data_IF_215489601408
#
_entry.id   IF_215489601408
#
_cell.length_a   1.000
_cell.length_b   1.000
_cell.length_c   1.000
_cell.angle_alpha   90.00
_cell.angle_beta   90.00
_cell.angle_gamma   90.00
#
_symmetry.space_group_name_H-M   'P 1'
#
loop_
_entity.id
_entity.type
_entity.pdbx_description
1 polymer ?
#
# COMPACT_ATOMS: atom_id res chain seq x y z
N UNK A 1 5.93 -19.30 11.92
CA UNK A 1 5.29 -20.11 11.09
C UNK A 1 5.73 -20.02 9.91
N UNK A 2 5.95 -20.38 8.74
CA UNK A 2 5.85 -20.46 7.59
C UNK A 2 4.73 -19.76 6.81
N UNK A 3 5.44 -18.63 6.04
CA UNK A 3 4.25 -17.28 5.51
C UNK A 3 3.96 -18.03 3.95
N UNK A 4 4.62 -18.64 3.60
CA UNK A 4 4.26 -19.49 2.55
C UNK A 4 3.20 -20.42 2.79
N UNK A 5 3.28 -21.08 3.53
CA UNK A 5 2.37 -22.11 4.05
C UNK A 5 0.98 -21.20 4.47
N UNK A 6 0.96 -20.57 5.21
CA UNK A 6 0.10 -19.54 5.39
C UNK A 6 -1.26 -19.39 4.10
N UNK A 7 -0.04 -18.46 3.20
CA UNK A 7 -0.45 -17.75 2.15
C UNK A 7 -1.00 -19.04 1.29
N UNK A 8 -0.98 -20.31 1.19
CA UNK A 8 -1.06 -21.28 -0.41
C UNK A 8 -2.36 -21.77 0.77
N UNK A 9 -2.66 -21.94 2.26
CA UNK A 9 -3.81 -21.86 2.86
C UNK A 9 -5.15 -21.32 2.90
N UNK A 10 -4.47 -20.15 2.39
CA UNK A 10 -5.44 -18.83 2.32
C UNK A 10 -6.58 -18.68 1.11
N UNK A 11 -5.35 -18.74 0.22
CA UNK A 11 -5.53 -18.47 -1.17
C UNK A 11 -6.45 -20.31 -1.26
N UNK A 12 -6.22 -21.54 -1.13
CA UNK A 12 -7.36 -22.26 -0.93
C UNK A 12 -8.74 -22.32 -0.63
N UNK A 13 -8.24 -21.46 0.79
CA UNK A 13 -9.78 -21.35 1.46
C UNK A 13 -10.75 -20.35 0.71
N UNK A 14 -9.62 -19.29 0.44
CA UNK A 14 -10.41 -18.21 -0.27
C UNK A 14 -11.35 -18.78 -1.87
N UNK A 15 -10.44 -19.50 -2.72
CA UNK A 15 -10.64 -20.30 -4.08
C UNK A 15 -12.04 -21.21 -3.81
N UNK A 16 -11.94 -21.90 -2.54
CA UNK A 16 -12.38 -23.17 -2.20
C UNK A 16 -14.35 -23.11 -2.61
N UNK A 17 -15.16 -24.08 -3.03
CA UNK A 17 -16.37 -24.29 -2.99
C UNK A 17 -16.99 -23.48 -1.86
N UNK A 18 -16.76 -23.37 -1.09
CA UNK A 18 -17.27 -23.21 0.59
C UNK A 18 -17.19 -21.30 0.31
N UNK A 19 -16.27 -21.00 0.23
CA UNK A 19 -16.19 -19.77 0.17
C UNK A 19 -17.07 -18.60 -0.64
N UNK A 20 -16.68 -19.61 -1.80
CA UNK A 20 -17.53 -18.93 -2.91
C UNK A 20 -19.59 -19.02 -2.82
N UNK A 21 -19.42 -20.10 -2.15
CA UNK A 21 -20.52 -19.70 -1.69
C UNK A 21 -21.21 -19.35 -0.67
N UNK A 22 -20.64 -19.09 0.46
CA UNK A 22 -20.32 -18.17 1.40
C UNK A 22 -20.62 -16.96 0.90
N UNK A 23 -19.94 -16.20 0.21
CA UNK A 23 -19.72 -14.83 -0.88
C UNK A 23 -21.09 -14.50 -1.16
N UNK A 24 -21.93 -15.85 -1.87
CA UNK A 24 -22.79 -15.67 -2.30
C UNK A 24 -24.03 -15.50 -1.52
N UNK A 25 -23.52 -15.67 -0.51
CA UNK A 25 -25.02 -15.53 0.84
C UNK A 25 -24.64 -14.20 1.43
N UNK A 26 -25.89 -13.43 1.47
CA UNK A 26 -26.10 -11.88 2.24
C UNK A 26 -25.96 -12.18 3.38
N UNK A 27 -25.00 -12.99 4.15
CA UNK A 27 -25.06 -13.19 5.86
C UNK A 27 -23.67 -12.32 6.25
N UNK A 28 -23.94 -11.69 7.30
CA UNK A 28 -22.69 -10.69 7.74
C UNK A 28 -22.10 -11.66 8.27
N UNK A 29 -22.00 -13.07 8.65
CA UNK A 29 -21.26 -14.07 9.59
C UNK A 29 -20.05 -14.49 8.37
N UNK A 30 -20.88 -14.16 7.05
CA UNK A 30 -19.97 -15.11 6.06
C UNK A 30 -19.21 -13.99 5.47
N UNK A 31 -19.59 -12.85 5.25
CA UNK A 31 -18.85 -11.32 4.95
C UNK A 31 -17.55 -11.58 6.26
N UNK A 32 -18.32 -11.41 7.35
CA UNK A 32 -16.80 -11.08 8.24
C UNK A 32 -15.69 -12.46 8.60
N UNK A 33 -16.27 -13.46 8.12
CA UNK A 33 -14.98 -14.97 7.76
C UNK A 33 -14.26 -14.62 6.65
N UNK A 34 -14.86 -14.13 5.59
CA UNK A 34 -14.27 -13.89 4.25
C UNK A 34 -13.08 -12.53 4.84
N UNK A 35 -13.32 -11.03 5.18
CA UNK A 35 -12.67 -10.73 5.87
C UNK A 35 -11.75 -10.68 6.54
N UNK A 36 -11.75 -12.29 7.63
CA UNK A 36 -10.99 -12.53 8.40
C UNK A 36 -9.54 -13.06 7.71
N UNK A 37 -10.18 -13.57 7.08
CA UNK A 37 -9.13 -14.43 5.35
C UNK A 37 -8.40 -13.11 4.49
N UNK A 38 -8.93 -11.79 4.24
CA UNK A 38 -8.48 -10.20 3.96
C UNK A 38 -7.30 -10.34 4.71
N UNK A 39 -7.43 -10.13 6.18
CA UNK A 39 -7.27 -9.88 7.24
C UNK A 39 -5.84 -10.48 7.01
N UNK A 40 -5.77 -11.74 7.22
CA UNK A 40 -4.66 -12.99 7.62
C UNK A 40 -4.11 -12.68 6.52
N UNK A 41 -4.16 -12.55 5.19
CA UNK A 41 -3.41 -12.42 3.89
C UNK A 41 -2.67 -11.43 3.82
N UNK A 42 -2.85 -10.26 4.29
CA UNK A 42 -2.27 -8.87 4.28
C UNK A 42 -1.35 -9.13 5.35
N UNK A 43 -1.72 -9.45 6.40
CA UNK A 43 -0.89 -9.88 7.58
C UNK A 43 0.16 -10.60 7.68
N UNK A 44 0.00 -11.59 6.52
CA UNK A 44 1.08 -12.38 6.11
C UNK A 44 2.30 -11.54 5.31
N UNK A 45 1.37 -11.33 4.19
CA UNK A 45 2.20 -9.93 3.32
C UNK A 45 3.22 -9.06 3.39
N UNK A 46 2.38 -8.44 4.64
CA UNK A 46 3.21 -7.49 5.58
C UNK A 46 4.37 -8.06 6.23
N UNK A 47 4.23 -8.46 7.00
CA UNK A 47 5.59 -9.72 7.91
C UNK A 47 5.83 -10.55 7.20
N UNK A 48 6.12 -10.82 5.79
CA UNK A 48 7.14 -11.27 4.78
C UNK A 48 7.80 -10.11 4.32
N UNK A 49 7.21 -8.87 3.77
CA UNK A 49 7.95 -7.79 3.66
C UNK A 49 9.05 -6.95 4.41
N UNK A 50 8.24 -7.79 5.75
CA UNK A 50 9.04 -6.82 7.00
C UNK A 50 10.24 -8.18 7.02
N UNK A 51 10.45 -8.98 6.94
CA UNK A 51 11.18 -10.11 6.76
C UNK A 51 12.52 -9.65 6.10
N UNK A 52 12.16 -9.17 4.89
CA UNK A 52 12.92 -8.70 3.53
C UNK A 52 13.72 -7.73 4.13
N UNK A 53 13.08 -6.55 4.48
CA UNK A 53 13.75 -5.40 5.34
C UNK A 53 14.34 -5.81 6.85
N UNK A 54 14.48 -6.55 7.30
CA UNK A 54 14.80 -7.02 8.73
C UNK A 54 15.99 -6.08 9.11
N UNK A 55 17.39 -5.69 8.11
CA UNK A 55 17.88 -4.76 8.37
C UNK A 55 17.91 -3.48 8.26
N UNK A 56 16.46 -3.10 8.35
CA UNK A 56 15.98 -1.34 8.52
C UNK A 56 16.05 -1.18 6.96
N UNK A 57 16.16 0.50 6.59
CA UNK A 57 16.06 1.16 5.59
C UNK A 57 17.34 1.86 5.42
N UNK A 58 18.32 2.06 4.29
CA UNK A 58 19.31 3.25 3.79
C UNK A 58 18.95 3.46 2.43
N UNK A 59 19.35 4.68 2.31
CA UNK A 59 19.35 4.93 0.89
C UNK A 59 20.43 5.41 0.80
N UNK A 60 21.24 5.68 -0.61
CA UNK A 60 22.32 6.34 -0.57
C UNK A 60 22.29 7.88 -1.29
N UNK A 61 20.84 8.14 -1.81
CA UNK A 61 20.66 9.53 -1.71
C UNK A 61 19.00 9.68 -1.92
N UNK A 62 18.59 11.07 -1.82
CA UNK A 62 17.01 11.21 -2.15
C UNK A 62 16.56 10.78 -3.37
N UNK A 63 16.49 10.30 -4.55
CA UNK A 63 16.16 9.84 -5.86
C UNK A 63 16.02 7.78 -5.31
N UNK A 64 17.82 7.81 -4.42
CA UNK A 64 16.74 6.32 -4.48
C UNK A 64 16.40 5.96 -3.29
N UNK A 65 16.05 6.86 -2.37
CA UNK A 65 14.85 6.81 -1.30
C UNK A 65 13.47 6.84 -1.92
N UNK A 66 13.35 7.66 -2.96
CA UNK A 66 11.64 7.90 -3.72
C UNK A 66 11.55 6.65 -4.74
N UNK A 67 12.71 6.34 -5.51
CA UNK A 67 12.53 5.30 -6.45
C UNK A 67 11.90 3.80 -5.60
N UNK A 68 12.91 3.57 -4.50
CA UNK A 68 12.36 2.68 -3.11
C UNK A 68 11.22 2.70 -2.81
N UNK A 69 10.97 3.65 -2.33
CA UNK A 69 9.30 4.00 -1.52
C UNK A 69 8.37 3.55 -3.18
N UNK A 70 8.37 4.30 -3.75
CA UNK A 70 7.59 4.37 -5.01
C UNK A 70 7.17 2.73 -5.88
N UNK A 71 8.82 2.23 -5.99
CA UNK A 71 8.39 0.85 -6.59
C UNK A 71 8.40 -0.49 -5.55
N UNK A 72 8.15 -0.23 -4.35
CA UNK A 72 8.37 -0.91 -2.90
C UNK A 72 7.53 -1.16 -2.23
N UNK A 73 8.20 -0.14 -0.87
CA UNK A 73 7.88 0.92 0.43
C UNK A 73 6.94 0.91 0.17
N UNK A 74 6.10 1.34 -0.55
CA UNK A 74 4.88 1.98 -0.44
C UNK A 74 3.70 0.64 0.07
N UNK A 75 4.52 -0.49 -0.52
CA UNK A 75 3.41 -1.69 -0.06
C UNK A 75 3.19 -1.95 1.77
N UNK A 76 4.08 -1.26 2.34
CA UNK A 76 3.59 -1.49 4.02
C UNK A 76 2.58 -0.67 4.39
N UNK A 77 2.33 0.84 3.79
CA UNK A 77 1.32 1.17 4.35
C UNK A 77 0.20 0.46 3.68
N UNK A 78 0.16 0.18 2.53
CA UNK A 78 -0.87 -0.70 1.57
C UNK A 78 -1.59 -1.45 2.40
N UNK A 79 -0.84 -2.77 2.72
CA UNK A 79 -0.77 -3.83 3.89
C UNK A 79 -1.60 -3.31 4.35
N UNK A 80 -0.95 -2.43 5.24
CA UNK A 80 -1.73 -2.11 6.36
C UNK A 80 -2.75 -1.26 6.44
N UNK A 81 -3.48 -0.71 5.43
CA UNK A 81 -4.63 -0.19 4.92
C UNK A 81 -5.39 -1.52 4.99
N UNK A 82 -4.77 -2.68 3.83
CA UNK A 82 -5.67 -3.85 3.60
C UNK A 82 -5.87 -4.66 4.95
N UNK A 83 -5.11 -5.06 5.79
CA UNK A 83 -5.50 -5.68 7.15
C UNK A 83 -6.46 -4.54 7.94
N UNK A 84 -6.32 -3.36 8.43
CA UNK A 84 -6.93 -2.32 9.03
C UNK A 84 -8.29 -2.53 8.34
N UNK A 85 -8.76 -2.25 7.46
CA UNK A 85 -10.21 -2.47 6.49
C UNK A 85 -10.68 -3.95 6.32
N UNK A 86 -9.98 -4.76 6.41
CA UNK A 86 -10.53 -6.27 6.97
C UNK A 86 -11.03 -6.61 8.11
N UNK A 87 -10.14 -5.80 9.02
CA UNK A 87 -10.47 -6.26 10.13
C UNK A 87 -11.68 -5.62 10.90
N UNK A 88 -11.70 -4.15 10.20
CA UNK A 88 -12.53 -3.64 10.98
C UNK A 88 -14.44 -3.87 10.47
N UNK A 89 -14.17 -4.84 8.93
CA UNK A 89 -15.42 -5.54 8.58
C UNK A 89 -15.76 -6.64 9.74
N UNK A 90 -14.55 -6.98 10.37
CA UNK A 90 -14.72 -8.53 11.17
C UNK A 90 -15.62 -7.78 12.85
N UNK A 91 -14.99 -6.81 12.84
CA UNK A 91 -15.76 -6.03 14.61
C UNK A 91 -16.93 -6.30 14.99
N UNK A 92 -18.12 -5.72 13.72
CA UNK A 92 -19.34 -5.65 14.24
C UNK A 92 -19.99 -7.02 14.99
N UNK A 93 -19.14 -8.34 14.36
CA UNK A 93 -19.60 -9.76 15.31
C UNK A 93 -19.19 -9.54 16.17
N UNK A 94 -18.12 -8.91 17.15
CA UNK A 94 -17.58 -8.94 18.25
C UNK A 94 -16.44 -10.42 18.14
N UNK A 95 -16.15 -10.87 17.54
CA UNK A 95 -14.88 -11.85 17.26
C UNK A 95 -13.73 -11.22 17.44
N UNK A 96 -12.76 -11.67 18.48
CA UNK A 96 -11.43 -11.29 18.97
C UNK A 96 -10.79 -12.15 17.99
N UNK A 97 -10.51 -12.74 17.19
CA UNK A 97 -9.68 -13.30 16.54
C UNK A 97 -8.87 -12.90 16.13
N UNK A 98 -8.62 -11.12 15.75
CA UNK A 98 -7.63 -10.66 15.37
C UNK A 98 -6.82 -9.80 16.00
N UNK A 99 -7.47 -9.63 17.52
CA UNK A 99 -6.89 -8.77 18.39
C UNK A 99 -5.37 -8.51 18.49
N UNK A 100 -5.37 -9.79 18.79
CA UNK A 100 -3.17 -10.08 19.03
C UNK A 100 -2.77 -9.56 17.70
N UNK A 101 -3.28 -9.57 16.67
CA UNK A 101 -2.59 -9.55 15.14
C UNK A 101 -2.69 -8.24 14.67
N UNK A 102 -3.94 -7.72 15.37
CA UNK A 102 -3.91 -6.24 15.16
C UNK A 102 -3.02 -5.20 15.92
N UNK A 103 -2.74 -5.89 16.95
CA UNK A 103 -1.52 -5.16 17.82
C UNK A 103 -0.25 -5.52 17.40
N UNK A 104 0.04 -6.62 16.67
CA UNK A 104 1.27 -6.66 16.24
C UNK A 104 1.63 -6.34 14.40
N UNK A 105 0.65 -6.17 14.05
CA UNK A 105 0.68 -4.78 12.79
C UNK A 105 0.72 -3.49 13.38
N UNK A 106 -0.03 -3.11 14.07
CA UNK A 106 0.25 -1.83 14.37
C UNK A 106 1.38 -1.45 15.41
N UNK A 107 2.14 -2.10 16.10
CA UNK A 107 3.41 -2.50 16.43
C UNK A 107 4.33 -2.52 15.64
N UNK A 108 4.60 -2.99 14.50
CA UNK A 108 4.99 -3.67 13.28
C UNK A 108 5.20 -1.86 12.39
N UNK A 109 4.22 -1.49 12.25
CA UNK A 109 4.09 -0.33 11.59
C UNK A 109 4.32 1.14 11.88
N UNK A 110 3.75 1.13 13.13
CA UNK A 110 4.39 2.53 14.02
C UNK A 110 5.67 2.20 14.44
N UNK A 111 5.97 1.42 15.05
CA UNK A 111 7.04 0.90 15.93
C UNK A 111 8.02 0.74 15.59
N UNK A 112 8.54 -0.11 14.18
CA UNK A 112 9.46 -0.31 13.36
C UNK A 112 9.25 0.42 11.76
N UNK A 113 8.50 0.64 11.15
CA UNK A 113 8.38 0.80 9.83
C UNK A 113 8.63 2.63 9.74
N UNK A 114 7.86 2.80 10.21
CA UNK A 114 7.27 4.04 9.95
C UNK A 114 8.71 5.14 11.11
N UNK A 115 9.27 4.72 12.23
CA UNK A 115 10.80 5.39 12.61
C UNK A 115 11.68 4.98 11.76
N UNK A 116 11.73 3.50 11.41
CA UNK A 116 12.94 3.65 10.29
C UNK A 116 13.53 3.93 9.33
N UNK A 117 11.97 4.15 8.17
CA UNK A 117 11.97 5.14 6.92
C UNK A 117 12.33 6.44 7.37
N UNK A 118 11.24 7.09 8.34
CA UNK A 118 11.58 8.85 8.79
C UNK A 118 13.00 9.08 9.18
N UNK A 119 13.55 7.97 9.62
CA UNK A 119 15.59 8.16 9.66
C UNK A 119 15.68 7.92 8.72
N UNK A 120 15.94 7.23 8.00
CA UNK A 120 16.73 6.47 6.75
C UNK A 120 16.74 7.80 5.51
N UNK A 121 14.95 8.70 5.62
CA UNK A 121 14.86 9.63 4.90
C UNK A 121 15.02 10.69 5.51
N UNK A 122 15.51 11.31 6.38
CA UNK A 122 15.91 12.11 7.11
C UNK A 122 17.43 12.35 6.93
N UNK A 123 18.20 11.35 7.10
CA UNK A 123 19.43 11.42 6.30
C UNK A 123 19.19 11.94 5.17
N UNK A 124 18.76 11.78 4.22
CA UNK A 124 19.04 11.55 2.35
C UNK A 124 18.62 13.26 2.16
N UNK A 125 17.50 13.83 2.66
CA UNK A 125 17.30 15.11 2.85
C UNK A 125 18.37 16.46 3.61
N UNK A 126 18.43 16.12 4.71
CA UNK A 126 19.48 16.79 5.10
C UNK A 126 20.81 16.87 5.09
N UNK A 127 21.28 15.53 4.57
CA UNK A 127 22.67 15.80 3.72
C UNK A 127 23.39 17.13 3.14
N UNK A 128 25.00 17.05 3.09
CA UNK A 128 25.12 18.21 2.54
C UNK A 128 24.70 18.19 1.10
N UNK A 129 24.15 17.42 0.18
CA UNK A 129 24.07 17.55 -1.16
C UNK A 129 22.33 17.11 -1.02
N UNK A 130 22.03 16.92 -0.10
CA UNK A 130 20.48 16.57 0.45
C UNK A 130 18.93 17.53 -0.79
N UNK A 131 18.52 17.18 -0.32
CA UNK A 131 17.28 17.42 -0.68
C UNK A 131 16.55 19.07 -0.31
N UNK A 132 16.93 19.33 0.84
CA UNK A 132 16.86 20.62 1.32
C UNK A 132 17.22 21.68 0.54
N UNK A 133 18.77 21.41 -0.05
CA UNK A 133 19.55 22.52 -0.59
C UNK A 133 18.88 22.65 -2.30
N UNK A 134 18.21 22.43 -2.64
CA UNK A 134 17.27 22.18 -4.32
C UNK A 134 15.98 22.00 -4.44
N UNK A 135 15.44 21.10 -3.44
CA UNK A 135 14.43 20.60 -3.45
C UNK A 135 13.58 19.99 -4.59
N UNK A 136 14.75 19.39 -4.91
CA UNK A 136 14.33 18.81 -6.81
C UNK A 136 14.79 17.48 -6.62
N UNK A 137 14.18 16.06 -7.23
CA UNK A 137 14.65 15.06 -7.74
C UNK A 137 14.96 14.78 -8.82
N UNK A 138 15.84 14.58 -9.84
CA UNK A 138 15.94 14.21 -11.01
C UNK A 138 14.67 13.12 -11.59
N UNK A 139 14.55 13.25 -12.89
CA UNK A 139 13.35 12.54 -13.23
C UNK A 139 12.57 12.75 -12.75
N UNK A 140 12.10 13.22 -11.21
CA UNK A 140 10.51 13.44 -11.25
C UNK A 140 9.94 14.35 -11.46
N UNK A 141 8.83 14.47 -12.40
CA UNK A 141 8.09 15.71 -12.22
C UNK A 141 7.14 15.64 -11.71
N UNK A 142 7.79 17.60 -11.58
CA UNK A 142 7.49 18.59 -10.58
C UNK A 142 6.04 19.08 -10.47
N UNK A 143 5.34 18.92 -9.54
CA UNK A 143 4.05 18.91 -9.99
C UNK A 143 3.77 20.84 -11.15
N UNK A 144 4.19 21.77 -10.48
CA UNK A 144 4.24 23.30 -11.44
C UNK A 144 4.18 22.53 -13.02
N UNK A 145 5.22 21.84 -13.10
CA UNK A 145 5.40 21.08 -14.77
C UNK A 145 3.80 20.19 -15.67
N UNK A 146 3.44 19.88 -14.75
CA UNK A 146 2.28 18.81 -14.75
C UNK A 146 1.52 19.49 -15.99
N UNK A 147 0.82 20.43 -16.28
CA UNK A 147 0.01 20.85 -17.01
C UNK A 147 0.84 20.94 -18.58
N UNK A 148 2.21 21.81 -18.67
CA UNK A 148 2.47 21.33 -20.08
C UNK A 148 3.56 20.29 -20.11
N UNK A 149 3.61 19.43 -19.17
CA UNK A 149 4.13 18.05 -19.35
C UNK A 149 3.16 16.69 -19.87
N UNK A 150 2.43 17.11 -19.33
CA UNK A 150 0.75 15.74 -19.73
C UNK A 150 -0.36 16.29 -20.07
N UNK A 151 -0.29 17.49 -20.07
CA UNK A 151 -1.97 17.79 -20.45
C UNK A 151 -1.88 18.30 -21.56
N UNK A 152 -0.89 19.54 -21.62
CA UNK A 152 -0.78 20.19 -23.66
C UNK A 152 -0.42 19.57 -24.39
N UNK A 153 0.25 18.28 -24.18
CA UNK A 153 0.54 17.37 -25.47
C UNK A 153 -0.64 16.44 -25.79
N UNK A 154 -1.86 16.48 -25.31
CA UNK A 154 -2.98 15.51 -25.33
C UNK A 154 -4.03 16.64 -26.58
N UNK A 155 -3.62 18.02 -26.40
CA UNK A 155 -4.42 18.82 -27.13
C UNK A 155 -3.69 18.98 -28.75
N UNK A 156 -2.27 18.22 -29.02
CA UNK A 156 -1.85 18.02 -30.28
C UNK A 156 -2.61 16.62 -31.43
N UNK A 157 -3.88 16.53 -30.51
CA UNK A 157 -4.41 15.68 -31.57
C UNK A 157 -5.89 15.10 -31.54
N UNK A 158 -6.37 14.13 -31.77
CA UNK A 158 -7.62 14.34 -31.66
C UNK A 158 -8.56 14.72 -30.71
N UNK A 159 -8.03 14.88 -29.69
CA UNK A 159 -8.63 15.23 -28.23
C UNK A 159 -8.98 16.79 -28.07
N UNK A 160 -10.30 16.64 -27.97
CA UNK A 160 -11.20 17.64 -28.24
C UNK A 160 -11.14 18.43 -26.18
N UNK A 161 -11.40 17.61 -24.97
CA UNK A 161 -11.39 17.42 -24.27
C UNK A 161 -10.28 16.92 -23.05
N UNK A 162 -9.88 17.53 -21.75
CA UNK A 162 -8.93 16.73 -20.97
C UNK A 162 -9.91 16.90 -19.53
N UNK A 163 -10.29 16.07 -18.95
CA UNK A 163 -10.35 15.95 -17.35
C UNK A 163 -9.61 15.87 -16.24
N UNK A 164 -8.74 17.20 -15.49
CA UNK A 164 -8.22 16.89 -14.73
C UNK A 164 -8.56 16.69 -13.15
N UNK A 165 -8.86 15.92 -12.96
CA UNK A 165 -9.18 15.36 -11.08
C UNK A 165 -7.77 15.85 -10.22
N UNK A 166 -8.16 16.57 -9.49
CA UNK A 166 -7.14 16.63 -8.49
C UNK A 166 -7.64 16.23 -6.84
N UNK A 167 -7.28 15.40 -6.43
CA UNK A 167 -7.18 14.84 -5.31
C UNK A 167 -6.52 15.31 -3.98
N UNK A 168 -6.93 16.30 -3.24
CA UNK A 168 -6.01 16.51 -2.03
C UNK A 168 -5.69 15.33 -1.11
N UNK A 169 -5.15 15.26 -0.35
CA UNK A 169 -4.44 13.89 0.46
C UNK A 169 -4.30 13.19 0.00
N UNK A 170 -4.17 12.61 -0.86
CA UNK A 170 -4.68 11.53 -1.73
C UNK A 170 -3.31 10.40 -1.76
N UNK A 171 -3.44 9.55 -0.89
CA UNK A 171 -2.08 8.53 -0.82
C UNK A 171 -1.13 8.10 -1.88
N UNK A 172 -0.26 7.91 -1.95
CA UNK A 172 0.63 7.17 -3.36
C UNK A 172 0.24 6.03 -3.52
N UNK A 173 -0.06 5.00 -2.27
CA UNK A 173 -0.37 3.45 -2.21
C UNK A 173 -2.35 3.25 -2.87
N UNK A 174 -2.80 4.41 -2.34
CA UNK A 174 -4.46 4.06 -3.01
C UNK A 174 -4.08 4.57 -4.00
N UNK A 175 -3.54 5.73 -4.99
CA UNK A 175 -3.52 5.95 -6.04
C UNK A 175 -2.83 4.73 -7.36
N UNK A 176 -1.88 4.40 -6.47
CA UNK A 176 -1.53 3.43 -7.34
C UNK A 176 -2.21 1.85 -7.12
N UNK A 177 -3.01 1.16 -6.22
CA UNK A 177 -4.05 0.53 -6.20
C UNK A 177 -5.48 1.05 -7.46
N UNK A 178 -5.59 2.15 -7.09
CA UNK A 178 -7.03 3.14 -8.30
C UNK A 178 -6.19 2.91 -9.56
N UNK A 179 -5.12 2.83 -10.01
CA UNK A 179 -4.47 2.91 -11.02
C UNK A 179 -4.53 1.76 -11.70
N UNK A 180 -3.96 0.58 -11.08
CA UNK A 180 -4.04 -0.82 -11.88
C UNK A 180 -5.88 -1.48 -12.00
N UNK A 181 -6.74 -0.55 -10.93
CA UNK A 181 -8.19 -0.98 -11.33
C UNK A 181 -8.70 -0.61 -12.43
N UNK A 182 -8.26 0.88 -12.94
CA UNK A 182 -8.70 1.37 -13.49
C UNK A 182 -7.96 0.78 -14.82
N UNK A 183 -6.81 0.34 -14.95
CA UNK A 183 -5.85 -0.09 -16.24
C UNK A 183 -6.26 -1.85 -16.46
N UNK A 184 -6.74 -2.19 -15.20
CA UNK A 184 -7.30 -3.68 -15.22
C UNK A 184 -8.99 -3.78 -16.23
N UNK A 185 -9.64 -2.90 -16.31
CA UNK A 185 -11.11 -2.65 -16.87
C UNK A 185 -11.10 -2.45 -18.09
N UNK A 186 -9.96 -2.00 -19.03
CA UNK A 186 -9.54 -0.98 -20.27
C UNK A 186 -8.79 -2.22 -21.15
#
# INVERSE_FOLDING_TARGET
ANMDVVRALMARRRDGHWANRMLASANDRTQALAACYDALAAAADFFTLKAAHAAGFSFADAATAFGQYRDELFRFDQLYRHFHTAADAVEPTGWAVLHELRHSIESAYSGWYMPQLCIAWAKVVEGVDGLLAKWKLPEVLAQQNFFDRKVLPLYDGSVKRVFVLISDAFRFEVAQELTQQINSKN
#
